data_IF_231263522351
#
_entry.id   IF_231263522351
#
_cell.length_a   1.000
_cell.length_b   1.000
_cell.length_c   1.000
_cell.angle_alpha   90.00
_cell.angle_beta   90.00
_cell.angle_gamma   90.00
#
_symmetry.space_group_name_H-M   'P 1'
#
loop_
_entity.id
_entity.type
_entity.pdbx_description
1 polymer ?
#
# COMPACT_ATOMS: atom_id res chain seq x y z
N UNK A 1 -32.92 9.04 82.45
CA UNK A 1 -33.20 9.19 80.57
C UNK A 1 -33.19 8.15 80.17
N UNK A 2 -33.32 7.19 79.89
CA UNK A 2 -33.38 5.98 79.06
C UNK A 2 -33.75 6.50 77.21
N UNK A 3 -32.63 7.13 76.28
CA UNK A 3 -32.84 7.30 74.91
C UNK A 3 -33.10 5.88 74.41
N UNK A 4 -34.49 5.20 74.03
CA UNK A 4 -34.96 4.32 73.64
C UNK A 4 -34.59 4.47 72.09
N UNK A 5 -33.40 4.46 71.37
CA UNK A 5 -33.66 4.64 69.84
C UNK A 5 -34.38 3.46 69.12
N UNK A 6 -35.62 3.89 69.23
CA UNK A 6 -36.36 3.09 68.25
C UNK A 6 -35.44 2.58 67.14
N UNK A 7 -34.99 0.73 66.60
CA UNK A 7 -34.10 0.80 65.66
C UNK A 7 -33.76 0.71 64.43
N UNK A 8 -35.50 1.73 63.83
CA UNK A 8 -35.85 1.75 63.14
C UNK A 8 -35.52 3.04 62.28
N UNK A 9 -34.64 3.17 61.16
CA UNK A 9 -34.25 4.35 60.27
C UNK A 9 -35.01 4.19 59.12
N UNK A 10 -35.64 5.45 58.79
CA UNK A 10 -35.95 5.68 57.09
C UNK A 10 -36.86 4.04 56.85
N UNK A 11 -37.93 4.21 58.38
CA UNK A 11 -38.89 2.87 58.26
C UNK A 11 -38.26 1.52 57.96
N UNK A 12 -36.58 1.36 57.93
CA UNK A 12 -36.09 -0.14 57.79
C UNK A 12 -35.84 -0.42 59.19
N UNK A 13 -35.84 -1.66 59.26
CA UNK A 13 -35.26 -2.13 60.34
C UNK A 13 -33.72 -2.28 60.15
N UNK A 14 -33.04 -1.50 61.20
CA UNK A 14 -31.91 -2.23 61.64
C UNK A 14 -30.78 -2.93 61.39
N UNK A 15 -31.45 -4.15 61.13
CA UNK A 15 -30.63 -5.43 60.40
C UNK A 15 -30.47 -4.98 58.91
N UNK A 16 -31.88 -4.45 58.07
CA UNK A 16 -31.26 -4.28 57.08
C UNK A 16 -30.07 -3.50 56.61
N UNK A 17 -30.47 -2.17 57.44
CA UNK A 17 -29.24 -1.38 57.19
C UNK A 17 -28.07 -1.85 57.72
N UNK A 18 -27.74 -2.79 58.85
CA UNK A 18 -26.86 -3.65 58.55
C UNK A 18 -25.91 -4.40 57.18
N UNK A 19 -27.29 -5.22 56.65
CA UNK A 19 -26.63 -5.61 55.62
C UNK A 19 -26.39 -4.68 54.38
N UNK A 20 -27.16 -3.63 53.90
CA UNK A 20 -26.92 -2.66 53.54
C UNK A 20 -25.60 -2.07 53.09
N UNK A 21 -25.34 -1.78 53.97
CA UNK A 21 -23.87 -1.05 54.81
C UNK A 21 -22.90 -2.34 54.11
N UNK A 22 -22.85 -3.46 54.49
CA UNK A 22 -22.40 -4.66 54.31
C UNK A 22 -21.90 -5.16 53.06
N UNK A 23 -23.04 -5.05 52.16
CA UNK A 23 -23.24 -5.00 50.97
C UNK A 23 -22.11 -4.19 49.93
N UNK A 24 -22.68 -2.45 50.71
CA UNK A 24 -22.07 -1.38 50.04
C UNK A 24 -20.21 -1.89 50.10
N UNK A 25 -20.26 -2.31 51.05
CA UNK A 25 -18.55 -1.85 51.85
C UNK A 25 -18.08 -3.45 50.62
N UNK A 26 -18.20 -4.29 50.70
CA UNK A 26 -18.13 -5.39 49.67
C UNK A 26 -17.91 -4.81 48.46
N UNK A 27 -19.35 -4.23 47.67
CA UNK A 27 -18.83 -3.63 46.34
C UNK A 27 -17.84 -2.43 46.32
N UNK A 28 -17.34 -1.34 47.26
CA UNK A 28 -16.72 -0.75 47.08
C UNK A 28 -15.13 -1.79 47.31
N UNK A 29 -14.90 -2.23 48.20
CA UNK A 29 -13.87 -2.89 48.10
C UNK A 29 -13.40 -3.47 46.80
N UNK A 30 -14.69 -4.62 46.16
CA UNK A 30 -14.35 -5.18 45.07
C UNK A 30 -14.09 -4.23 43.65
N UNK A 31 -14.89 -3.09 44.10
CA UNK A 31 -14.22 -2.06 43.27
C UNK A 31 -13.24 -1.40 42.99
N UNK A 32 -12.60 -1.08 44.30
CA UNK A 32 -11.33 -0.19 44.42
C UNK A 32 -10.34 -1.26 43.94
N UNK A 33 -10.42 -2.76 44.51
CA UNK A 33 -9.39 -3.74 43.69
C UNK A 33 -9.25 -3.65 42.46
N UNK A 34 -10.38 -3.89 41.67
CA UNK A 34 -10.59 -4.42 40.25
C UNK A 34 -9.60 -2.53 39.45
N UNK A 35 -9.89 -1.36 40.29
CA UNK A 35 -9.18 -0.40 40.19
C UNK A 35 -7.96 -0.41 40.23
N UNK A 36 -7.58 -0.55 41.62
CA UNK A 36 -6.64 -1.31 41.64
C UNK A 36 -5.44 -1.67 40.67
N UNK A 37 -5.95 -3.08 40.09
CA UNK A 37 -5.14 -4.26 39.60
C UNK A 37 -5.19 -3.75 38.13
N UNK A 38 -5.71 -2.85 37.47
CA UNK A 38 -5.91 -2.19 35.93
C UNK A 38 -5.34 -2.02 35.25
N UNK A 39 -4.43 -2.82 34.58
CA UNK A 39 -3.15 -2.27 34.00
C UNK A 39 -3.41 -1.74 32.64
N UNK A 40 -3.43 -0.64 32.45
CA UNK A 40 -3.23 -0.19 31.07
C UNK A 40 -3.10 -0.73 29.77
N UNK A 41 -3.41 -1.11 29.04
CA UNK A 41 -2.94 -1.97 27.62
C UNK A 41 -1.70 -0.26 27.12
N UNK A 42 -1.16 -0.32 26.68
CA UNK A 42 -0.45 0.25 26.35
C UNK A 42 -1.05 0.35 24.49
N UNK A 43 -0.91 1.04 23.83
CA UNK A 43 -1.55 1.74 22.35
C UNK A 43 -0.77 1.02 21.57
N UNK A 44 -1.23 0.41 20.89
CA UNK A 44 -0.73 -0.93 19.91
C UNK A 44 -1.21 -0.61 19.04
N UNK A 45 -0.23 -0.58 17.48
CA UNK A 45 -0.61 -0.76 16.30
C UNK A 45 -0.27 -1.56 15.22
N UNK A 46 -1.19 -2.36 14.44
CA UNK A 46 -0.46 -3.44 13.34
C UNK A 46 -0.05 -2.94 12.38
N UNK A 47 0.86 -2.88 11.75
CA UNK A 47 1.48 -2.78 10.56
C UNK A 47 1.76 -3.86 9.29
N UNK A 48 0.32 -4.16 8.40
CA UNK A 48 1.19 -5.25 7.74
C UNK A 48 2.19 -4.56 6.01
N UNK A 49 3.19 -5.51 5.81
CA UNK A 49 3.86 -4.90 5.06
C UNK A 49 4.05 -6.58 3.96
N UNK A 50 4.08 -5.79 3.09
CA UNK A 50 5.08 -7.35 1.78
C UNK A 50 5.57 -6.48 0.57
N UNK A 51 6.28 -7.24 -0.25
CA UNK A 51 7.00 -7.47 -0.95
C UNK A 51 6.52 -6.94 -2.62
N UNK A 52 5.50 -7.51 -2.26
CA UNK A 52 4.64 -7.70 -3.55
C UNK A 52 3.52 -6.01 -3.48
N UNK A 53 3.34 -5.59 -4.83
CA UNK A 53 1.77 -4.49 -5.14
C UNK A 53 0.94 -4.75 -5.16
N UNK A 54 0.07 -5.17 -4.67
CA UNK A 54 -1.44 -5.23 -4.43
C UNK A 54 -2.36 -4.08 -5.08
N UNK A 55 -2.03 -4.17 -6.41
CA UNK A 55 -3.03 -2.89 -7.09
C UNK A 55 -4.18 -3.27 -7.22
N UNK A 56 -5.21 -2.31 -6.40
CA UNK A 56 -6.70 -2.60 -6.68
C UNK A 56 -7.38 -3.36 -5.66
N UNK A 57 -6.29 -3.79 -4.36
CA UNK A 57 -7.10 -4.56 -3.18
C UNK A 57 -6.74 -3.76 -2.20
N UNK A 58 -7.52 -4.09 -1.07
CA UNK A 58 -7.47 -3.30 0.41
C UNK A 58 -6.22 -3.81 1.12
N UNK A 59 -5.32 -3.02 1.54
CA UNK A 59 -4.60 -3.41 2.03
C UNK A 59 -4.02 -4.04 3.44
N UNK A 60 -5.50 -4.88 3.64
CA UNK A 60 -5.58 -6.03 4.52
C UNK A 60 -5.41 -7.37 3.57
N UNK A 61 -4.97 -7.33 2.40
CA UNK A 61 -5.58 -8.56 1.34
C UNK A 61 -4.33 -8.78 1.05
N UNK A 62 -3.87 -10.07 1.02
CA UNK A 62 -2.64 -11.02 0.23
C UNK A 62 -3.00 -12.44 0.04
N UNK A 63 -2.35 -12.71 -0.88
CA UNK A 63 -2.26 -14.15 -1.71
C UNK A 63 -1.99 -15.03 -0.60
N UNK A 64 -2.51 -16.33 -1.46
CA UNK A 64 -1.73 -17.37 -0.68
C UNK A 64 -0.02 -17.82 -0.75
N UNK A 65 0.64 -18.08 0.11
CA UNK A 65 1.75 -18.92 0.28
C UNK A 65 2.69 -17.18 -0.22
N UNK A 66 1.80 -16.10 0.25
CA UNK A 66 2.64 -14.89 0.14
C UNK A 66 3.21 -14.62 1.93
N UNK A 67 4.58 -14.48 1.53
CA UNK A 67 5.27 -13.91 3.10
C UNK A 67 4.66 -12.29 3.11
N UNK A 68 4.38 -12.60 4.52
CA UNK A 68 3.93 -11.16 4.98
C UNK A 68 4.11 -10.92 6.42
N UNK A 69 4.43 -9.56 6.37
CA UNK A 69 5.52 -8.79 7.68
C UNK A 69 4.89 -8.44 8.72
N UNK A 70 4.60 -8.76 9.46
CA UNK A 70 3.70 -8.37 10.99
C UNK A 70 4.60 -7.51 11.68
N UNK A 71 4.12 -6.36 11.71
CA UNK A 71 4.64 -5.26 12.32
C UNK A 71 3.74 -4.73 13.89
N UNK A 72 4.51 -4.67 15.15
CA UNK A 72 3.54 -4.20 15.84
C UNK A 72 4.68 -2.90 16.31
N UNK A 73 3.57 -1.99 16.33
CA UNK A 73 4.19 -0.77 16.98
C UNK A 73 4.04 -0.55 18.38
N UNK A 74 4.36 -0.99 19.18
CA UNK A 74 4.46 -0.71 21.03
C UNK A 74 5.79 -0.32 21.49
N UNK A 75 5.62 0.04 22.82
CA UNK A 75 6.58 0.13 23.67
C UNK A 75 7.03 -0.64 24.88
N UNK A 76 6.46 -2.20 24.57
CA UNK A 76 6.70 -3.82 25.23
C UNK A 76 7.84 -4.25 24.74
N UNK A 77 8.97 -4.97 25.29
CA UNK A 77 9.65 -5.69 24.90
C UNK A 77 9.59 -7.08 23.83
N UNK A 78 9.70 -7.59 23.20
CA UNK A 78 9.57 -8.92 21.98
C UNK A 78 9.66 -10.04 22.58
N UNK A 79 9.89 -9.91 24.00
CA UNK A 79 9.59 -11.33 24.68
C UNK A 79 8.27 -11.83 25.37
N UNK A 80 7.24 -10.57 25.19
CA UNK A 80 6.23 -10.40 25.73
C UNK A 80 5.25 -10.05 24.63
N UNK A 81 5.36 -10.38 23.76
CA UNK A 81 4.78 -9.66 22.57
C UNK A 81 4.22 -11.59 21.78
N UNK A 82 3.29 -12.25 21.74
CA UNK A 82 2.94 -12.89 21.59
C UNK A 82 1.83 -12.79 19.94
N UNK A 83 1.81 -14.24 18.83
CA UNK A 83 1.33 -13.67 18.08
C UNK A 83 0.43 -15.18 17.41
N UNK A 84 -0.91 -14.99 17.14
CA UNK A 84 -1.52 -15.89 17.13
C UNK A 84 -2.24 -15.50 15.52
N UNK A 85 -1.31 -16.37 14.31
CA UNK A 85 -2.11 -16.15 13.21
C UNK A 85 -4.00 -16.42 12.87
N UNK A 86 -4.72 -16.84 13.74
CA UNK A 86 -5.46 -18.13 13.48
C UNK A 86 -6.23 -19.11 12.59
N UNK A 87 -4.63 -19.75 11.77
CA UNK A 87 -4.54 -20.39 10.83
C UNK A 87 -4.25 -21.79 11.65
N UNK A 88 -4.32 -22.16 13.00
CA UNK A 88 -3.66 -23.03 13.93
C UNK A 88 -2.14 -23.27 13.57
N UNK A 89 -1.29 -22.21 12.92
CA UNK A 89 -0.25 -22.31 13.49
C UNK A 89 0.35 -21.91 14.67
N UNK A 90 1.79 -22.48 14.93
CA UNK A 90 1.79 -22.23 16.22
C UNK A 90 2.14 -20.93 16.70
N UNK A 91 2.36 -20.41 17.83
CA UNK A 91 2.63 -18.82 18.55
C UNK A 91 3.45 -18.66 17.63
N UNK A 92 3.83 -17.35 17.34
CA UNK A 92 5.36 -16.44 17.07
C UNK A 92 5.56 -15.85 18.49
N UNK A 93 6.24 -15.20 18.60
CA UNK A 93 7.16 -14.54 19.89
C UNK A 93 8.23 -13.58 19.05
N UNK A 94 7.91 -12.29 19.54
CA UNK A 94 8.82 -10.89 19.00
C UNK A 94 7.68 -9.75 18.28
N UNK A 95 8.23 -8.79 17.96
CA UNK A 95 7.58 -7.36 17.56
C UNK A 95 7.36 -7.79 16.32
N UNK A 96 8.21 -8.22 15.28
CA UNK A 96 8.16 -8.31 13.77
C UNK A 96 8.68 -10.06 13.73
N UNK A 97 7.01 -10.23 12.43
CA UNK A 97 7.35 -11.33 12.35
C UNK A 97 6.65 -11.86 10.39
N UNK A 98 7.15 -13.24 10.53
CA UNK A 98 7.11 -13.11 8.75
C UNK A 98 6.36 -14.64 9.06
N UNK A 99 5.06 -14.57 8.44
CA UNK A 99 4.00 -15.85 8.33
C UNK A 99 3.61 -15.63 7.11
N UNK A 100 3.60 -16.45 6.56
CA UNK A 100 2.43 -17.00 5.22
C UNK A 100 1.21 -17.88 5.63
N UNK A 101 0.18 -17.95 4.75
CA UNK A 101 -1.01 -18.50 5.10
C UNK A 101 -1.23 -19.57 4.06
N UNK A 102 -1.21 -20.63 4.36
CA UNK A 102 -0.95 -21.82 3.03
C UNK A 102 -2.89 -22.32 2.58
N UNK A 103 -3.92 -21.68 2.85
CA UNK A 103 -4.73 -21.62 2.54
C UNK A 103 -5.53 -20.37 2.49
N UNK A 104 -6.65 -20.23 1.12
CA UNK A 104 -7.73 -19.00 1.21
C UNK A 104 -8.22 -19.02 2.35
N UNK A 105 -9.13 -17.59 2.27
CA UNK A 105 -9.78 -17.27 3.96
C UNK A 105 -9.67 -15.89 4.19
N UNK A 106 -10.36 -15.97 5.47
CA UNK A 106 -10.23 -15.13 6.48
C UNK A 106 -9.45 -15.12 7.51
N UNK A 107 -8.18 -14.55 7.81
CA UNK A 107 -7.56 -14.78 9.47
C UNK A 107 -8.14 -13.66 10.11
N UNK A 108 -7.61 -14.27 11.59
CA UNK A 108 -7.79 -13.42 12.91
C UNK A 108 -6.83 -13.12 13.51
N UNK A 109 -5.46 -12.31 12.70
CA UNK A 109 -4.29 -12.26 13.14
C UNK A 109 -4.18 -11.15 14.75
N UNK A 110 -4.04 -12.16 15.30
CA UNK A 110 -4.36 -11.93 17.13
C UNK A 110 -2.91 -11.57 17.42
N UNK A 111 -2.42 -10.17 18.22
CA UNK A 111 -1.09 -10.09 19.03
C UNK A 111 -1.57 -10.41 20.48
N UNK A 112 -0.72 -10.52 21.49
CA UNK A 112 -1.01 -10.66 23.21
C UNK A 112 0.12 -10.21 23.29
N UNK A 113 0.21 -9.49 24.31
CA UNK A 113 1.17 -8.68 24.99
C UNK A 113 0.90 -8.61 26.34
N UNK A 114 2.29 -9.30 26.96
CA UNK A 114 1.95 -9.45 28.98
C UNK A 114 1.18 -10.36 28.70
N UNK A 115 0.45 -10.97 28.12
CA UNK A 115 -0.78 -12.47 28.38
C UNK A 115 -2.07 -11.89 28.71
N UNK A 116 -2.15 -10.18 28.29
CA UNK A 116 -3.29 -9.46 29.07
C UNK A 116 -4.07 -8.47 27.80
N UNK A 117 -2.89 -7.42 27.23
CA UNK A 117 -3.99 -6.75 26.17
C UNK A 117 -3.79 -7.51 24.66
N UNK A 118 -5.06 -7.95 24.59
CA UNK A 118 -5.25 -8.61 22.88
C UNK A 118 -5.51 -7.63 22.29
N UNK A 119 -4.78 -7.64 21.07
CA UNK A 119 -5.50 -6.45 19.69
C UNK A 119 -4.98 -7.49 17.97
N UNK A 120 -6.46 -7.67 17.58
CA UNK A 120 -6.39 -8.49 16.60
C UNK A 120 -7.12 -7.51 15.01
N UNK A 121 -5.99 -7.70 13.80
CA UNK A 121 -6.48 -6.85 13.16
C UNK A 121 -6.76 -8.83 11.38
N UNK A 122 -7.73 -8.02 11.34
CA UNK A 122 -8.44 -9.05 9.79
C UNK A 122 -7.33 -9.44 8.56
N UNK A 123 -7.09 -10.27 8.14
CA UNK A 123 -6.26 -10.57 7.20
C UNK A 123 -7.25 -11.23 6.17
N UNK A 124 -7.31 -10.71 4.94
CA UNK A 124 -7.78 -11.75 3.77
C UNK A 124 -6.85 -12.58 3.33
N UNK A 125 -6.50 -13.89 2.85
CA UNK A 125 -5.96 -14.36 1.62
C UNK A 125 -6.63 -14.73 0.88
N UNK A 126 -6.65 -14.52 -0.48
CA UNK A 126 -7.62 -14.74 -1.52
C UNK A 126 -6.01 -15.80 -2.38
N UNK A 127 -6.35 -16.99 -2.68
CA UNK A 127 -5.71 -17.52 -3.99
C UNK A 127 -5.00 -16.39 -5.09
N UNK A 128 -3.91 -16.42 -5.25
CA UNK A 128 -3.19 -15.96 -6.29
C UNK A 128 -3.80 -17.02 -7.56
N UNK A 129 -4.82 -16.94 -7.88
CA UNK A 129 -5.44 -16.86 -9.15
C UNK A 129 -5.59 -15.01 -9.86
N UNK A 130 -4.14 -15.47 -10.75
CA UNK A 130 -4.62 -14.29 -11.78
C UNK A 130 -6.09 -15.11 -12.70
N UNK A 131 -6.54 -14.27 -12.26
CA UNK A 131 -8.23 -13.98 -12.80
C UNK A 131 -7.90 -13.40 -13.96
N UNK A 132 -7.17 -14.91 -14.99
CA UNK A 132 -8.48 -14.59 -15.97
C UNK A 132 -9.50 -14.21 -16.00
N UNK A 133 -9.86 -12.67 -16.06
CA UNK A 133 -11.38 -12.48 -16.00
C UNK A 133 -12.54 -13.34 -15.98
N UNK A 134 -13.04 -13.97 -14.81
CA UNK A 134 -13.93 -14.73 -14.51
C UNK A 134 -15.28 -13.69 -14.12
N UNK A 135 -15.20 -13.03 -15.29
CA UNK A 135 -16.84 -12.45 -14.74
C UNK A 135 -17.64 -13.16 -15.24
N UNK A 136 -18.73 -13.74 -14.66
CA UNK A 136 -19.64 -14.40 -14.47
C UNK A 136 -20.64 -13.82 -14.93
N UNK A 137 -20.81 -13.18 -16.12
CA UNK A 137 -21.46 -12.89 -17.39
C UNK A 137 -21.76 -11.06 -17.11
N UNK A 138 -20.86 -10.14 -17.38
CA UNK A 138 -21.11 -8.57 -17.92
C UNK A 138 -19.76 -9.06 -18.70
N UNK A 139 -20.40 -8.40 -19.81
CA UNK A 139 -19.28 -8.17 -21.83
C UNK A 139 -17.83 -8.30 -20.62
N UNK A 140 -17.29 -9.63 -20.96
CA UNK A 140 -15.49 -9.44 -20.50
C UNK A 140 -14.98 -8.52 -21.94
N UNK A 141 -14.37 -7.17 -21.54
CA UNK A 141 -13.67 -6.33 -21.94
C UNK A 141 -13.14 -7.37 -23.01
N UNK A 142 -12.96 -7.39 -24.51
CA UNK A 142 -11.64 -8.04 -25.14
C UNK A 142 -10.61 -7.36 -25.32
N UNK A 143 -10.04 -6.11 -25.34
CA UNK A 143 -9.24 -5.41 -25.18
C UNK A 143 -7.87 -6.03 -24.20
N UNK A 144 -7.00 -6.48 -25.04
CA UNK A 144 -6.05 -7.08 -24.67
C UNK A 144 -4.62 -5.96 -24.96
N UNK A 145 -4.45 -5.39 -23.70
CA UNK A 145 -2.72 -4.83 -23.46
C UNK A 145 -2.37 -4.83 -21.79
N UNK A 146 -1.17 -4.28 -21.70
CA UNK A 146 -0.98 -4.08 -20.70
C UNK A 146 -1.55 -2.95 -19.94
N UNK A 147 -1.55 -2.73 -18.60
CA UNK A 147 -1.76 -1.88 -17.40
C UNK A 147 -1.35 -0.31 -17.65
N UNK A 148 0.07 -0.63 -17.38
CA UNK A 148 1.49 0.32 -17.36
C UNK A 148 2.15 0.26 -18.48
N UNK A 149 2.44 1.25 -18.98
CA UNK A 149 2.91 1.26 -20.49
C UNK A 149 4.41 2.89 -19.96
N UNK A 150 5.51 2.18 -20.77
CA UNK A 150 6.06 3.20 -20.93
C UNK A 150 6.08 4.20 -21.85
N UNK A 151 6.56 5.43 -21.96
CA UNK A 151 6.18 6.40 -22.72
C UNK A 151 7.40 6.55 -23.66
N UNK A 152 7.52 6.73 -24.92
CA UNK A 152 8.43 6.76 -25.95
C UNK A 152 7.96 5.70 -27.07
N UNK A 153 7.58 4.63 -26.20
CA UNK A 153 7.39 3.36 -27.21
C UNK A 153 6.32 2.72 -27.78
N UNK A 154 6.44 2.17 -29.05
CA UNK A 154 5.24 1.55 -29.90
C UNK A 154 4.36 1.06 -28.88
N UNK A 155 3.03 1.16 -28.69
CA UNK A 155 2.13 0.00 -27.88
C UNK A 155 0.85 -0.66 -28.86
N UNK A 156 0.83 -1.71 -28.31
CA UNK A 156 0.24 -2.74 -29.44
C UNK A 156 -1.00 -2.96 -28.30
N UNK A 157 -2.02 -3.16 -29.06
CA UNK A 157 -3.36 -3.30 -28.32
C UNK A 157 -4.28 -4.40 -29.01
N UNK A 158 -4.23 -5.80 -28.55
CA UNK A 158 -5.00 -6.62 -29.40
C UNK A 158 -6.29 -6.91 -28.83
N UNK A 159 -7.37 -7.78 -29.41
CA UNK A 159 -8.48 -7.71 -29.27
C UNK A 159 -9.05 -9.72 -29.07
N UNK A 160 -9.69 -10.23 -28.04
CA UNK A 160 -10.05 -11.28 -27.92
C UNK A 160 -11.05 -11.77 -28.57
N UNK A 161 -11.93 -11.02 -29.40
CA UNK A 161 -12.91 -10.92 -30.24
C UNK A 161 -12.56 -11.00 -31.58
N UNK A 162 -13.61 -11.95 -32.10
CA UNK A 162 -13.65 -12.06 -33.63
C UNK A 162 -14.57 -11.19 -34.17
N UNK A 163 -14.54 -10.36 -34.79
CA UNK A 163 -15.50 -9.58 -35.37
C UNK A 163 -15.38 -9.29 -36.83
N UNK A 164 -15.92 -8.31 -37.87
CA UNK A 164 -15.50 -8.30 -39.32
C UNK A 164 -14.69 -6.67 -39.18
N UNK A 165 -15.47 -6.16 -38.94
CA UNK A 165 -14.61 -4.65 -38.75
C UNK A 165 -14.45 -4.48 -37.00
N UNK A 166 -12.74 -3.69 -36.70
CA UNK A 166 -12.88 -2.99 -35.29
C UNK A 166 -12.55 -1.74 -35.56
N UNK A 167 -12.68 -0.77 -34.99
CA UNK A 167 -12.62 0.62 -34.33
C UNK A 167 -11.78 1.12 -33.56
N UNK A 168 -10.67 1.40 -32.95
CA UNK A 168 -9.81 1.64 -32.14
C UNK A 168 -9.93 3.08 -31.78
N UNK A 169 -9.99 3.65 -31.12
CA UNK A 169 -9.25 5.02 -30.80
C UNK A 169 -9.31 5.34 -29.26
N UNK A 170 -8.66 6.72 -29.07
CA UNK A 170 -8.53 7.23 -27.42
C UNK A 170 -8.98 8.48 -27.45
N UNK A 171 -9.55 8.39 -26.45
CA UNK A 171 -11.01 9.30 -25.81
C UNK A 171 -10.37 10.62 -25.96
N UNK A 172 -8.98 10.74 -25.04
CA UNK A 172 -7.94 12.07 -24.67
C UNK A 172 -7.55 12.43 -26.03
N UNK A 173 -7.18 11.68 -27.07
CA UNK A 173 -6.41 11.94 -28.06
C UNK A 173 -6.87 11.67 -29.48
N UNK A 174 -7.98 12.62 -29.56
CA UNK A 174 -8.98 12.48 -31.00
C UNK A 174 -7.78 12.25 -32.23
N UNK A 175 -6.65 13.46 -32.12
CA UNK A 175 -6.01 13.70 -32.88
C UNK A 175 -5.28 12.71 -33.79
N UNK A 176 -4.56 11.80 -33.09
CA UNK A 176 -3.87 10.41 -33.16
C UNK A 176 -4.39 9.44 -34.05
N UNK A 177 -6.11 9.91 -34.57
CA UNK A 177 -6.57 8.99 -35.68
C UNK A 177 -7.28 7.57 -35.02
N UNK A 178 -7.90 7.01 -35.94
CA UNK A 178 -8.51 5.48 -35.86
C UNK A 178 -7.92 4.27 -36.16
N UNK A 179 -8.03 3.74 -35.50
CA UNK A 179 -7.35 2.32 -36.76
C UNK A 179 -8.38 0.89 -36.43
N UNK A 180 -8.21 0.35 -37.81
CA UNK A 180 -9.04 -0.53 -38.14
C UNK A 180 -9.11 -2.04 -38.09
N UNK A 181 -7.76 -2.46 -37.78
CA UNK A 181 -7.16 -3.69 -37.71
C UNK A 181 -7.23 -4.45 -36.39
N UNK A 182 -7.45 -5.29 -36.36
CA UNK A 182 -7.60 -6.87 -35.20
C UNK A 182 -6.32 -6.24 -34.50
N UNK A 183 -5.51 -5.87 -34.72
CA UNK A 183 -4.20 -5.24 -34.17
C UNK A 183 -3.77 -3.81 -33.70
N UNK A 184 -4.10 -2.60 -32.66
CA UNK A 184 -4.00 -1.75 -33.21
C UNK A 184 -2.48 -1.21 -32.33
N UNK A 185 -2.10 0.06 -32.98
CA UNK A 185 -1.06 0.04 -32.34
C UNK A 185 -1.00 1.94 -32.05
N UNK A 186 -0.23 2.61 -31.19
CA UNK A 186 -0.93 3.90 -30.65
C UNK A 186 0.80 4.11 -30.06
N UNK A 187 1.17 5.48 -30.30
CA UNK A 187 2.58 5.93 -29.67
C UNK A 187 1.88 7.34 -29.04
N UNK A 188 2.16 7.22 -27.71
CA UNK A 188 1.42 8.41 -26.63
C UNK A 188 2.59 9.29 -26.47
N UNK A 189 2.28 10.62 -26.86
CA UNK A 189 3.40 12.18 -26.55
C UNK A 189 2.93 12.47 -25.19
N UNK A 190 2.14 12.26 -24.35
CA UNK A 190 2.55 12.65 -22.63
C UNK A 190 2.40 10.96 -22.27
N UNK A 191 2.80 11.11 -20.26
CA UNK A 191 2.60 10.70 -19.94
C UNK A 191 1.18 10.66 -19.16
N UNK A 192 0.36 9.68 -18.79
CA UNK A 192 -0.95 10.15 -18.17
C UNK A 192 -1.80 8.93 -18.17
N UNK A 193 -2.94 9.43 -17.78
CA UNK A 193 -4.31 7.70 -18.07
C UNK A 193 -5.05 8.74 -18.89
N UNK A 194 -4.78 7.01 -20.04
CA UNK A 194 -5.77 6.94 -21.53
C UNK A 194 -6.59 5.70 -21.30
N UNK A 195 -7.89 6.31 -22.16
CA UNK A 195 -8.92 5.27 -22.07
C UNK A 195 -9.03 5.15 -23.66
N UNK A 196 -9.05 3.99 -24.10
CA UNK A 196 -8.78 3.11 -25.15
C UNK A 196 -10.14 2.80 -25.54
N UNK A 197 -10.78 3.10 -26.52
CA UNK A 197 -12.03 2.31 -26.98
C UNK A 197 -11.89 1.38 -27.92
N UNK A 198 -12.68 0.18 -27.88
CA UNK A 198 -12.88 -0.33 -29.15
C UNK A 198 -14.20 -0.88 -29.51
N UNK A 199 -14.28 -0.53 -30.60
CA UNK A 199 -15.83 -0.40 -31.28
C UNK A 199 -15.92 -1.97 -32.54
N UNK A 200 -16.99 -3.14 -32.22
CA UNK A 200 -17.13 -3.70 -32.71
C UNK A 200 -18.15 -4.00 -34.22
N UNK A 201 -18.07 -4.52 -35.55
CA UNK A 201 -18.96 -4.58 -35.87
C UNK A 201 -20.50 -4.77 -35.62
N UNK A 202 -20.77 -5.08 -34.50
CA UNK A 202 -22.35 -5.19 -33.87
C UNK A 202 -22.51 -4.09 -33.16
N UNK A 203 -21.76 -2.90 -33.30
CA UNK A 203 -21.71 -1.62 -32.39
C UNK A 203 -21.60 -1.36 -30.97
N UNK A 204 -20.83 -2.43 -30.37
CA UNK A 204 -20.40 -3.13 -28.94
C UNK A 204 -19.32 -2.10 -29.04
N UNK A 205 -19.45 -1.00 -28.03
CA UNK A 205 -18.31 -0.21 -27.47
C UNK A 205 -17.71 -0.53 -26.17
N UNK A 206 -16.04 -1.23 -26.41
CA UNK A 206 -15.58 -1.49 -25.12
C UNK A 206 -14.62 -0.57 -24.81
N UNK A 207 -14.32 -0.30 -23.35
CA UNK A 207 -13.19 0.76 -22.96
C UNK A 207 -12.61 0.38 -21.86
N UNK A 208 -11.06 0.55 -22.03
CA UNK A 208 -10.37 0.13 -20.89
C UNK A 208 -8.95 1.14 -20.69
N UNK A 209 -9.11 1.25 -19.80
CA UNK A 209 -7.95 2.38 -18.95
C UNK A 209 -6.74 1.82 -18.65
N UNK A 210 -5.61 3.02 -19.44
CA UNK A 210 -4.38 2.38 -19.50
C UNK A 210 -3.58 3.71 -18.84
N UNK A 211 -2.25 3.16 -17.80
CA UNK A 211 -1.59 4.11 -17.57
C UNK A 211 0.01 4.35 -18.43
N UNK A 212 0.23 5.73 -18.42
CA UNK A 212 1.68 5.29 -19.31
C UNK A 212 2.50 6.28 -18.47
N UNK A 213 3.72 5.91 -17.96
CA UNK A 213 4.71 6.43 -17.18
C UNK A 213 5.78 6.58 -18.32
N UNK A 214 6.07 8.36 -17.60
CA UNK A 214 7.82 8.55 -18.26
C UNK A 214 8.60 7.69 -17.17
N UNK A 215 9.70 7.04 -17.66
CA UNK A 215 10.62 6.61 -16.95
C UNK A 215 11.70 7.69 -16.44
N UNK A 216 11.63 9.01 -17.21
CA UNK A 216 12.23 9.78 -16.83
C UNK A 216 11.90 10.99 -16.15
N UNK A 217 10.69 10.99 -16.16
CA UNK A 217 9.95 12.52 -15.68
C UNK A 217 9.55 12.43 -14.22
N UNK A 218 10.15 13.11 -13.38
CA UNK A 218 10.33 14.02 -12.30
C UNK A 218 11.55 14.87 -11.83
N UNK A 219 10.89 15.88 -12.43
CA UNK A 219 11.80 17.12 -11.91
C UNK A 219 11.45 18.63 -13.13
N UNK A 220 10.48 18.57 -13.05
CA UNK A 220 9.89 20.08 -13.99
C UNK A 220 9.52 21.20 -12.82
N UNK A 221 10.40 21.44 -11.67
CA UNK A 221 10.30 22.34 -11.31
C UNK A 221 11.17 23.00 -11.12
N UNK A 222 10.59 24.20 -12.45
CA UNK A 222 12.02 25.35 -13.16
C UNK A 222 12.31 26.19 -11.81
N UNK A 223 13.36 25.91 -11.32
CA UNK A 223 14.42 26.70 -10.80
C UNK A 223 15.43 27.48 -12.15
N UNK A 224 15.41 28.14 -11.81
CA UNK A 224 16.39 28.95 -13.15
C UNK A 224 17.80 28.58 -13.37
N UNK A 225 18.38 27.93 -14.20
CA UNK A 225 19.47 27.37 -14.60
C UNK A 225 20.65 28.76 -13.78
N UNK A 226 21.71 29.10 -13.22
CA UNK A 226 22.50 30.10 -12.91
C UNK A 226 23.04 30.60 -14.58
N UNK A 227 23.17 31.88 -14.34
CA UNK A 227 23.49 32.24 -15.61
C UNK A 227 24.84 31.87 -16.19
N UNK A 228 25.25 31.28 -17.25
CA UNK A 228 26.36 30.80 -17.70
C UNK A 228 27.77 31.94 -18.28
N UNK A 229 28.36 31.62 -17.16
CA UNK A 229 29.62 32.99 -17.70
C UNK A 229 30.48 32.67 -18.83
N UNK A 230 29.42 34.25 -19.19
CA UNK A 230 30.29 34.30 -20.78
C UNK A 230 31.98 34.77 -20.41
N UNK A 231 32.76 34.15 -21.24
CA UNK A 231 34.53 34.29 -21.34
C UNK A 231 34.47 35.10 -22.50
N UNK A 232 34.71 35.59 -21.90
CA UNK A 232 35.02 36.41 -23.22
C UNK A 232 36.61 36.37 -23.18
N UNK A 233 36.91 36.05 -24.91
CA UNK A 233 38.23 35.91 -25.20
C UNK A 233 38.39 37.28 -26.13
N UNK A 234 39.36 38.01 -25.38
CA UNK A 234 40.05 38.96 -25.60
C UNK A 234 40.62 38.85 -26.95
N UNK A 235 40.97 39.55 -28.01
CA UNK A 235 41.35 39.39 -29.38
C UNK A 235 43.11 39.65 -29.10
N UNK A 236 43.91 39.14 -29.49
CA UNK A 236 45.10 40.04 -30.41
C UNK A 236 45.67 39.24 -31.44
N UNK A 237 46.01 38.72 -32.67
CA UNK A 237 46.31 39.39 -33.84
C UNK A 237 47.78 38.81 -34.27
N UNK A 238 48.55 38.90 -35.44
CA UNK A 238 49.14 38.41 -35.90
C UNK A 238 49.63 37.29 -36.18
N UNK A 239 49.71 36.39 -36.89
CA UNK A 239 50.11 36.51 -38.00
C UNK A 239 52.26 36.10 -38.10
N UNK A 240 52.38 35.06 -38.31
CA UNK A 240 53.39 34.24 -39.71
C UNK A 240 53.68 32.76 -39.21
N UNK A 241 54.20 31.69 -40.47
CA UNK A 241 54.72 30.96 -40.24
C UNK A 241 55.44 29.98 -39.75
N UNK A 242 55.51 28.88 -40.66
CA UNK A 242 56.44 27.21 -40.50
C UNK A 242 56.20 25.96 -39.29
N UNK A 243 55.50 25.25 -40.13
CA UNK A 243 56.09 23.71 -39.88
C UNK A 243 57.56 23.74 -38.73
N UNK A 244 56.99 23.10 -37.55
CA UNK A 244 58.37 22.22 -37.42
C UNK A 244 57.37 20.39 -36.63
N UNK A 245 58.09 19.92 -37.30
CA UNK A 245 57.83 18.35 -36.80
C UNK A 245 58.63 17.96 -35.13
N UNK A 246 57.69 17.13 -34.96
CA UNK A 246 58.59 15.39 -33.79
C UNK A 246 58.23 16.04 -32.60
N UNK A 247 57.94 15.02 -31.94
CA UNK A 247 58.70 13.63 -30.97
C UNK A 247 58.13 13.67 -29.34
N UNK A 248 57.81 12.73 -29.41
CA UNK A 248 57.74 12.58 -27.81
C UNK A 248 59.05 12.64 -27.11
N UNK A 249 59.09 12.55 -25.74
CA UNK A 249 60.24 11.85 -25.05
C UNK A 249 59.95 12.63 -23.39
N UNK A 250 59.88 11.24 -22.56
CA UNK A 250 59.73 11.58 -20.41
C UNK A 250 60.73 12.06 -20.23
N UNK A 251 60.10 12.27 -18.46
CA UNK A 251 61.20 12.35 -17.66
C UNK A 251 61.28 13.72 -17.22
N UNK A 252 61.37 14.06 -15.98
CA UNK A 252 61.23 13.36 -14.46
C UNK A 252 61.48 14.74 -13.80
N UNK A 253 60.80 14.54 -12.58
CA UNK A 253 61.22 14.97 -11.25
C UNK A 253 62.44 16.04 -11.11
N UNK A 254 61.46 17.00 -10.16
CA UNK A 254 62.30 17.86 -8.76
C UNK A 254 63.34 18.83 -9.00
N UNK A 255 63.24 19.86 -8.39
CA UNK A 255 63.70 20.29 -7.51
C UNK A 255 62.54 21.25 -6.54
#
# INVERSE_FOLDING_TARGET
MHFVFSKQWGKLDYRVWMSLIALSLISLTVFGYKVATNEQCPSVNIALECNLNHAGLDSNTFYVNEEITFNTHTTAPDQHISWDFGDKTPLHIGSKILHAYNKEGRYLATVTIKGKCAQSVVVKVIKNSTSLFDSTVLDINPIISADIIKLGNETIFNTSTVAKEYTWGIEELPDIGVRNTPTARFIFPKPGNFTITLTLDNGKVFKKVIQIVDPFGQADNTDPLPPVKKWICLNCLHRQRSRFHCHQSKRKSRW
#
